data_IF_549989303285
#
_entry.id   IF_549989303285
#
_cell.length_a   1.000
_cell.length_b   1.000
_cell.length_c   1.000
_cell.angle_alpha   90.00
_cell.angle_beta   90.00
_cell.angle_gamma   90.00
#
_symmetry.space_group_name_H-M   'P 1'
#
loop_
_entity.id
_entity.type
_entity.pdbx_description
1 polymer ?
#
# COMPACT_ATOMS: atom_id res chain seq x y z
N UNK A 1 -7.72 0.44 -20.50
CA UNK A 1 -8.11 0.63 -18.85
C UNK A 1 -8.77 -0.76 -18.51
N UNK A 2 -8.34 -0.86 -17.48
CA UNK A 2 -8.53 -2.56 -16.48
C UNK A 2 -9.51 -2.34 -15.86
N UNK A 3 -10.52 -3.21 -15.26
CA UNK A 3 -11.97 -3.31 -14.52
C UNK A 3 -11.70 -4.92 -14.29
N UNK A 4 -11.64 -4.86 -12.52
CA UNK A 4 -11.26 -5.51 -11.66
C UNK A 4 -12.29 -5.73 -10.83
N UNK A 5 -13.65 -6.67 -10.45
CA UNK A 5 -14.64 -6.57 -9.78
C UNK A 5 -14.97 -8.11 -9.20
N UNK A 6 -15.40 -8.09 -8.21
CA UNK A 6 -15.67 -9.20 -7.54
C UNK A 6 -15.14 -10.86 -7.65
N UNK A 7 -13.55 -10.79 -7.59
CA UNK A 7 -12.73 -11.82 -8.37
C UNK A 7 -11.61 -11.76 -7.30
N UNK A 8 -10.91 -13.17 -7.31
CA UNK A 8 -9.99 -13.36 -6.41
C UNK A 8 -8.91 -13.83 -7.49
N UNK A 9 -7.67 -13.39 -6.87
CA UNK A 9 -6.15 -13.87 -7.38
C UNK A 9 -5.54 -14.60 -5.76
N UNK A 10 -5.24 -16.00 -6.22
CA UNK A 10 -4.75 -17.11 -4.75
C UNK A 10 -3.88 -17.92 -4.97
N UNK A 11 -2.57 -17.66 -4.13
CA UNK A 11 -1.45 -18.54 -4.10
C UNK A 11 -0.87 -18.74 -5.80
N UNK A 12 -0.96 -17.20 -6.32
CA UNK A 12 0.24 -17.48 -7.59
C UNK A 12 1.70 -17.64 -6.90
N UNK A 13 2.54 -18.47 -7.83
CA UNK A 13 3.80 -18.94 -7.53
C UNK A 13 4.99 -18.16 -8.16
N UNK A 14 4.55 -17.24 -8.81
CA UNK A 14 5.77 -16.34 -9.76
C UNK A 14 5.40 -15.20 -9.07
N UNK A 15 6.42 -14.02 -9.35
CA UNK A 15 6.37 -12.60 -8.73
C UNK A 15 5.01 -12.36 -8.40
N UNK A 16 4.28 -11.45 -8.83
CA UNK A 16 3.16 -10.69 -8.38
C UNK A 16 1.89 -11.35 -8.32
N UNK A 17 1.33 -11.45 -7.70
CA UNK A 17 -0.24 -11.59 -7.76
C UNK A 17 -1.03 -11.01 -9.60
N UNK A 18 -0.73 -10.11 -9.47
CA UNK A 18 -1.05 -9.23 -10.78
C UNK A 18 -0.16 -8.50 -10.53
N UNK A 19 0.73 -7.92 -11.79
CA UNK A 19 1.02 -6.30 -12.40
C UNK A 19 0.48 -5.85 -13.26
N UNK A 20 -0.02 -4.19 -13.14
CA UNK A 20 -0.54 -3.39 -13.95
C UNK A 20 0.22 -2.41 -14.62
N UNK A 21 0.78 -1.69 -15.65
CA UNK A 21 1.45 -0.71 -15.52
C UNK A 21 0.66 -0.21 -16.51
N UNK A 22 1.15 1.40 -16.83
CA UNK A 22 0.33 2.19 -17.45
C UNK A 22 -1.14 2.36 -18.71
N UNK A 23 -1.77 2.44 -17.28
CA UNK A 23 -3.02 2.15 -17.21
C UNK A 23 -4.32 2.68 -16.45
N UNK A 24 -5.44 2.98 -16.99
CA UNK A 24 -6.68 3.53 -15.93
C UNK A 24 -7.06 2.19 -15.17
N UNK A 25 -7.22 2.25 -14.29
CA UNK A 25 -7.86 0.96 -13.09
C UNK A 25 -9.23 1.08 -12.33
N UNK A 26 -9.58 -0.04 -12.49
CA UNK A 26 -11.01 -0.36 -11.55
C UNK A 26 -10.83 -1.33 -10.92
N UNK A 27 -10.37 -1.25 -9.67
CA UNK A 27 -10.46 -2.32 -8.43
C UNK A 27 -11.36 -2.47 -7.86
N UNK A 28 -11.86 -3.30 -8.06
CA UNK A 28 -13.01 -3.20 -6.83
C UNK A 28 -13.21 -4.60 -5.84
N UNK A 29 -14.13 -4.70 -4.74
CA UNK A 29 -14.54 -6.10 -3.88
C UNK A 29 -13.71 -7.42 -4.40
N UNK A 30 -12.64 -7.27 -4.75
CA UNK A 30 -11.71 -7.88 -5.20
C UNK A 30 -10.74 -8.63 -3.72
N UNK A 31 -10.37 -10.08 -3.74
CA UNK A 31 -9.77 -10.53 -2.95
C UNK A 31 -8.42 -11.12 -3.85
N UNK A 32 -6.93 -10.36 -2.77
CA UNK A 32 -5.24 -11.01 -3.51
C UNK A 32 -4.61 -11.71 -2.04
N UNK A 33 -4.44 -13.16 -2.07
CA UNK A 33 -4.05 -13.62 -0.92
C UNK A 33 -2.93 -14.99 -1.44
N UNK A 34 -1.79 -14.72 -0.69
CA UNK A 34 -0.87 -15.59 -0.57
C UNK A 34 0.04 -15.59 -1.67
N UNK A 35 -0.20 -14.46 -2.65
CA UNK A 35 0.54 -14.66 -3.57
C UNK A 35 2.18 -14.34 -3.14
N UNK A 36 3.13 -15.05 -4.06
CA UNK A 36 4.87 -14.72 -3.89
C UNK A 36 5.14 -13.44 -3.92
N UNK A 37 4.92 -12.96 -4.96
CA UNK A 37 5.37 -11.29 -4.71
C UNK A 37 4.29 -10.33 -4.28
N UNK A 38 4.38 -9.20 -4.71
CA UNK A 38 3.61 -8.43 -4.06
C UNK A 38 2.22 -8.81 -4.75
N UNK A 39 0.78 -8.64 -3.71
CA UNK A 39 -0.31 -9.11 -3.99
C UNK A 39 -0.65 -8.24 -5.54
N UNK A 40 -0.66 -7.07 -5.69
CA UNK A 40 -0.48 -6.30 -6.77
C UNK A 40 0.63 -5.08 -6.97
N UNK A 41 0.57 -4.77 -7.94
CA UNK A 41 1.85 -3.93 -8.26
C UNK A 41 1.11 -3.28 -9.24
N UNK A 42 1.17 -1.95 -8.95
CA UNK A 42 0.70 -0.94 -9.83
C UNK A 42 1.59 0.25 -10.60
N UNK A 43 2.22 -0.05 -11.78
CA UNK A 43 3.42 1.12 -12.10
C UNK A 43 2.49 2.20 -12.92
N UNK A 44 2.77 3.34 -12.57
CA UNK A 44 2.03 4.61 -13.86
C UNK A 44 0.77 4.74 -13.78
N UNK A 45 0.13 4.02 -12.90
CA UNK A 45 -1.71 3.90 -13.22
C UNK A 45 -2.32 5.44 -12.62
N UNK A 46 -3.52 5.07 -12.86
CA UNK A 46 -4.61 6.34 -12.30
C UNK A 46 -6.12 5.63 -11.69
N UNK A 47 -6.66 5.83 -11.20
CA UNK A 47 -8.41 5.36 -10.87
C UNK A 47 -8.49 5.35 -9.11
N UNK A 48 -8.86 4.06 -9.30
CA UNK A 48 -9.40 3.41 -7.99
C UNK A 48 -8.94 1.99 -7.47
N UNK A 49 -9.15 1.79 -6.10
CA UNK A 49 -8.75 0.68 -5.05
C UNK A 49 -9.60 0.84 -4.27
N UNK A 50 -10.65 0.34 -4.73
CA UNK A 50 -11.95 -0.03 -3.60
C UNK A 50 -12.48 -1.12 -2.76
N UNK A 51 -12.46 -1.30 -1.43
CA UNK A 51 -13.13 -2.38 -0.52
C UNK A 51 -13.06 -3.64 -1.16
N UNK A 52 -11.25 -3.90 -1.24
CA UNK A 52 -10.52 -4.90 -1.63
C UNK A 52 -9.90 -5.73 -0.13
N UNK A 53 -9.87 -7.05 -0.71
CA UNK A 53 -9.07 -7.77 0.73
C UNK A 53 -7.37 -8.11 0.65
N UNK A 54 -6.45 -7.73 1.13
CA UNK A 54 -4.83 -8.30 0.66
C UNK A 54 -4.67 -9.15 1.77
N UNK A 55 -4.19 -10.18 2.17
CA UNK A 55 -3.95 -10.98 3.17
C UNK A 55 -3.14 -11.85 3.10
N UNK A 56 -2.13 -11.88 3.87
CA UNK A 56 -1.30 -13.04 4.18
C UNK A 56 -2.08 -13.95 5.28
N UNK A 57 -2.28 -15.24 4.85
CA UNK A 57 -2.16 -16.12 6.08
C UNK A 57 -1.44 -16.70 6.78
N UNK A 58 -1.80 -16.70 8.75
CA UNK A 58 -0.71 -16.45 9.33
C UNK A 58 0.27 -18.06 9.06
N UNK A 59 -0.64 -18.94 8.97
CA UNK A 59 0.36 -20.29 9.25
C UNK A 59 0.97 -20.55 7.27
N UNK A 60 0.91 -19.78 6.90
CA UNK A 60 1.31 -19.83 5.36
C UNK A 60 3.21 -18.91 5.24
N UNK A 61 4.36 -19.58 6.12
CA UNK A 61 4.85 -19.40 5.49
C UNK A 61 5.80 -19.06 4.26
N UNK A 62 5.34 -17.88 3.66
CA UNK A 62 5.86 -17.55 2.28
C UNK A 62 7.51 -17.68 2.55
N UNK A 63 8.66 -18.90 1.98
CA UNK A 63 9.81 -18.65 1.83
C UNK A 63 9.90 -17.63 1.39
N UNK A 64 11.44 -16.50 2.48
CA UNK A 64 11.84 -15.18 2.07
C UNK A 64 11.33 -14.29 1.27
N UNK A 65 10.34 -14.20 0.91
CA UNK A 65 9.52 -12.97 0.47
C UNK A 65 8.84 -11.41 1.41
N UNK A 66 9.98 -10.88 1.50
CA UNK A 66 9.59 -9.29 1.69
C UNK A 66 8.15 -9.12 0.45
N UNK A 67 7.38 -9.69 0.87
CA UNK A 67 5.64 -9.20 0.41
C UNK A 67 4.87 -8.01 0.72
N UNK A 68 4.73 -7.25 -0.34
CA UNK A 68 3.76 -6.05 0.19
C UNK A 68 2.34 -5.89 -0.43
N UNK A 69 1.74 -5.85 0.59
CA UNK A 69 -0.07 -6.10 -0.09
C UNK A 69 -0.13 -4.96 -1.57
N UNK A 70 -0.19 -3.83 -1.51
CA UNK A 70 0.06 -2.90 -2.89
C UNK A 70 1.06 -2.14 -3.12
N UNK A 71 2.02 -2.41 -3.78
CA UNK A 71 2.89 -1.71 -4.29
C UNK A 71 2.17 -0.31 -5.31
N UNK A 72 2.68 0.84 -5.31
CA UNK A 72 2.20 1.53 -6.21
C UNK A 72 3.72 2.31 -6.19
N UNK A 73 3.80 2.69 -8.06
CA UNK A 73 4.91 3.45 -8.11
C UNK A 73 4.56 4.37 -9.49
N UNK A 74 4.86 5.71 -9.26
CA UNK A 74 4.52 6.34 -10.72
C UNK A 74 2.52 7.13 -10.23
N UNK A 75 1.97 6.41 -9.28
CA UNK A 75 0.46 6.12 -9.74
C UNK A 75 -0.36 6.68 -8.74
N UNK A 76 -1.28 7.71 -9.69
CA UNK A 76 -2.05 8.55 -9.05
C UNK A 76 -4.01 7.60 -8.93
N UNK A 77 -3.74 7.60 -7.76
CA UNK A 77 -5.05 6.55 -7.20
C UNK A 77 -6.03 7.03 -5.62
N UNK A 78 -7.06 6.61 -5.55
CA UNK A 78 -7.20 6.79 -4.61
C UNK A 78 -7.91 4.90 -4.02
N UNK A 79 -7.09 5.13 -2.71
CA UNK A 79 -7.30 3.61 -2.00
C UNK A 79 -8.36 3.71 -1.08
N UNK A 80 -9.38 2.99 -1.27
CA UNK A 80 -10.06 3.29 0.09
C UNK A 80 -11.20 1.92 0.46
N UNK A 81 -11.47 1.98 2.01
CA UNK A 81 -11.93 0.76 2.62
C UNK A 81 -11.14 -0.38 2.18
N UNK A 82 -10.00 -0.47 2.25
CA UNK A 82 -9.64 -2.09 2.07
C UNK A 82 -8.81 -2.20 3.14
N UNK A 83 -8.33 -3.48 3.18
CA UNK A 83 -8.10 -4.62 4.44
C UNK A 83 -6.69 -4.91 4.20
N UNK A 84 -5.53 -4.86 4.70
CA UNK A 84 -4.15 -4.68 4.42
C UNK A 84 -3.72 -5.67 6.07
N UNK A 85 -3.54 -7.08 5.56
CA UNK A 85 -2.79 -7.81 6.66
C UNK A 85 -2.46 -9.25 6.73
N UNK A 86 -1.61 -8.65 7.77
CA UNK A 86 -0.25 -9.82 7.84
C UNK A 86 1.37 -9.81 7.25
N UNK A 87 1.01 -8.48 6.47
CA UNK A 87 2.55 -8.39 5.76
C UNK A 87 4.08 -8.39 6.32
N UNK A 88 4.47 -9.43 6.20
CA UNK A 88 6.05 -9.22 6.27
C UNK A 88 7.00 -8.46 6.30
N UNK A 89 6.09 -7.26 4.76
CA UNK A 89 7.26 -6.14 4.17
C UNK A 89 6.51 -4.62 4.57
N UNK A 90 5.46 -4.75 3.80
CA UNK A 90 4.60 -3.37 3.74
C UNK A 90 3.34 -3.67 3.37
N UNK A 91 2.14 -3.22 4.27
CA UNK A 91 0.66 -3.03 3.63
C UNK A 91 0.42 -2.23 2.52
N UNK A 92 0.75 -1.50 2.33
CA UNK A 92 1.08 -0.37 1.11
C UNK A 92 2.55 0.35 1.18
N UNK A 93 3.03 0.03 -0.08
CA UNK A 93 4.41 0.48 -0.66
C UNK A 93 4.13 1.89 -1.72
N UNK A 94 4.47 3.30 -1.22
CA UNK A 94 3.99 4.28 -1.80
C UNK A 94 5.38 5.11 -2.69
N UNK A 95 5.45 4.73 -4.06
CA UNK A 95 7.42 5.40 -4.49
C UNK A 95 6.68 5.78 -5.33
N UNK A 96 8.35 6.26 -6.00
CA UNK A 96 8.46 7.56 -7.45
C UNK A 96 7.56 8.03 -7.89
N UNK A 97 7.18 9.12 -7.11
CA UNK A 97 6.31 10.09 -7.35
C UNK A 97 4.99 10.00 -7.38
N UNK A 98 4.31 9.17 -6.29
CA UNK A 98 2.73 8.53 -6.46
C UNK A 98 1.86 9.52 -5.61
N UNK A 99 1.07 9.52 -6.07
CA UNK A 99 -0.19 10.76 -5.03
C UNK A 99 -1.18 10.13 -4.55
N UNK A 100 -1.16 9.06 -4.15
CA UNK A 100 -2.41 8.29 -3.36
C UNK A 100 -3.11 9.12 -2.74
N UNK A 101 -4.87 9.09 -2.87
CA UNK A 101 -5.54 9.76 -1.29
C UNK A 101 -5.88 8.08 -0.85
N UNK A 102 -5.35 8.35 0.55
CA UNK A 102 -5.70 6.53 1.32
C UNK A 102 -6.34 6.91 2.47
N UNK A 103 -7.88 6.21 1.97
CA UNK A 103 -9.01 6.77 3.03
C UNK A 103 -9.90 5.64 3.69
N UNK A 104 -10.02 4.97 5.05
CA UNK A 104 -10.63 4.23 5.54
C UNK A 104 -10.52 3.04 5.01
N UNK A 105 -9.01 2.77 5.16
CA UNK A 105 -8.33 1.10 4.77
C UNK A 105 -8.22 0.99 6.26
N UNK A 106 -7.91 -0.21 6.36
CA UNK A 106 -7.63 -1.13 7.65
C UNK A 106 -6.39 -1.96 7.75
N UNK A 107 -5.73 -1.89 8.25
CA UNK A 107 -4.47 -2.18 8.18
C UNK A 107 -3.94 -3.54 9.68
N UNK A 108 -3.53 -4.37 9.51
CA UNK A 108 -3.66 -5.44 10.71
C UNK A 108 -2.47 -6.39 10.52
N UNK A 109 -1.64 -6.27 11.59
CA UNK A 109 -0.42 -7.08 11.76
C UNK A 109 0.17 -7.06 10.73
N UNK A 110 0.74 -5.67 10.22
CA UNK A 110 1.70 -5.44 9.21
C UNK A 110 3.30 -5.51 10.16
N UNK A 111 4.12 -5.60 9.15
CA UNK A 111 5.56 -4.63 9.59
C UNK A 111 5.43 -3.25 9.53
N UNK A 112 5.19 -3.07 8.45
CA UNK A 112 5.21 -1.98 8.26
C UNK A 112 3.16 -1.44 7.40
N UNK A 113 2.88 -0.65 8.09
CA UNK A 113 1.24 -0.26 7.44
C UNK A 113 0.91 0.24 5.81
N UNK A 114 2.20 1.61 6.28
CA UNK A 114 2.17 2.35 5.08
C UNK A 114 3.74 2.56 4.68
N UNK A 115 4.37 2.63 3.93
CA UNK A 115 5.49 3.36 3.44
C UNK A 115 5.49 4.06 2.73
N UNK A 116 5.84 5.82 2.18
CA UNK A 116 5.75 6.66 1.69
C UNK A 116 7.26 7.04 1.66
N UNK A 117 7.51 6.97 0.24
CA UNK A 117 9.35 7.00 -0.05
C UNK A 117 9.30 7.89 -1.37
N UNK A 118 10.22 8.24 -1.61
CA UNK A 118 10.90 8.59 -3.09
C UNK A 118 10.10 9.97 -3.87
N UNK A 119 10.22 11.50 -3.29
CA UNK A 119 9.39 12.09 -3.58
C UNK A 119 7.25 11.97 -3.72
N UNK A 120 7.15 10.73 -3.02
CA UNK A 120 5.40 10.55 -2.99
C UNK A 120 5.27 11.82 -2.16
N UNK A 121 3.71 11.59 -2.21
CA UNK A 121 2.78 12.42 -1.54
C UNK A 121 1.60 11.38 -1.26
N UNK A 122 1.53 11.15 -0.47
CA UNK A 122 0.27 10.77 0.17
C UNK A 122 -0.52 11.84 1.08
N UNK A 123 -1.81 11.12 0.89
CA UNK A 123 -2.73 12.07 1.69
C UNK A 123 -3.87 11.21 1.86
N UNK A 124 -3.72 10.96 3.60
CA UNK A 124 -4.39 9.96 4.27
C UNK A 124 -5.51 9.99 5.19
N UNK A 125 -6.58 9.99 5.23
CA UNK A 125 -7.80 10.22 6.28
C UNK A 125 -8.38 9.05 6.84
N UNK A 126 -8.38 8.98 8.05
CA UNK A 126 -9.62 8.17 8.65
C UNK A 126 -9.18 6.43 8.73
N UNK A 127 -7.99 5.98 8.35
CA UNK A 127 -7.43 5.02 8.49
C UNK A 127 -7.54 4.24 9.82
N UNK A 128 -7.18 3.13 9.99
CA UNK A 128 -7.44 2.29 11.25
C UNK A 128 -6.30 1.52 11.38
N UNK A 129 -5.00 1.71 12.30
CA UNK A 129 -3.77 0.91 12.35
C UNK A 129 -3.92 0.12 13.54
N UNK A 130 -3.99 -1.44 13.79
CA UNK A 130 -3.86 -2.37 14.32
C UNK A 130 -2.51 -3.38 14.97
N UNK A 131 -1.91 -3.22 15.71
CA UNK A 131 -1.07 -4.52 15.73
C UNK A 131 0.63 -4.08 14.65
N UNK A 132 0.63 -3.50 14.10
CA UNK A 132 1.83 -2.93 13.20
C UNK A 132 2.94 -2.37 14.21
N UNK A 133 4.20 -2.73 13.58
CA UNK A 133 5.36 -2.63 13.61
C UNK A 133 5.81 -1.00 13.72
N UNK A 134 5.53 -0.49 12.68
CA UNK A 134 5.26 0.63 12.29
C UNK A 134 4.06 1.32 11.23
N UNK A 135 3.13 1.96 12.11
CA UNK A 135 2.24 2.18 11.02
C UNK A 135 2.37 3.05 9.73
N UNK A 136 3.18 4.24 9.78
CA UNK A 136 3.49 5.21 9.05
C UNK A 136 5.58 4.95 9.13
N UNK A 137 6.03 5.07 7.81
CA UNK A 137 7.24 5.15 7.46
C UNK A 137 7.57 5.82 6.53
N UNK A 138 8.43 6.89 6.77
CA UNK A 138 8.97 8.02 5.31
C UNK A 138 10.49 8.21 5.34
N UNK A 139 10.88 7.61 4.00
CA UNK A 139 12.42 7.69 3.77
C UNK A 139 12.61 7.82 2.08
N UNK A 140 14.02 7.93 1.99
CA UNK A 140 14.00 7.90 0.71
C UNK A 140 15.08 6.72 -0.05
N UNK A 141 14.47 6.10 -0.72
CA UNK A 141 14.98 4.42 -1.00
C UNK A 141 15.94 4.65 -1.91
N UNK A 142 15.48 5.47 -3.52
CA UNK A 142 16.09 6.00 -4.49
C UNK A 142 16.70 7.12 -4.31
N UNK A 143 18.48 6.99 -4.05
CA UNK A 143 18.92 8.85 -4.32
C UNK A 143 18.72 9.66 -5.27
N UNK A 144 18.23 9.14 -5.91
CA UNK A 144 17.64 10.33 -7.29
C UNK A 144 16.61 11.43 -7.04
N UNK A 145 15.78 10.55 -5.93
CA UNK A 145 14.50 11.31 -5.80
C UNK A 145 14.62 12.16 -4.27
N UNK A 146 13.57 12.93 -4.27
CA UNK A 146 13.73 13.63 -3.02
C UNK A 146 12.87 12.85 -1.90
N UNK A 147 12.89 13.66 -0.85
CA UNK A 147 12.27 13.38 0.61
C UNK A 147 10.40 13.46 0.39
N UNK A 148 10.02 12.46 0.68
CA UNK A 148 8.70 12.55 0.35
C UNK A 148 7.63 12.85 1.33
N UNK A 149 7.03 13.24 1.03
CA UNK A 149 5.46 13.98 1.58
C UNK A 149 4.38 13.37 2.38
N UNK A 150 3.74 13.90 3.71
CA UNK A 150 2.75 12.58 4.16
C UNK A 150 1.82 14.27 4.53
N UNK A 151 0.15 13.78 3.96
CA UNK A 151 -0.21 14.91 4.08
C UNK A 151 -1.45 13.76 5.13
N UNK A 152 -1.60 14.73 6.42
CA UNK A 152 -2.28 14.06 7.56
C UNK A 152 -3.18 14.92 8.23
N UNK A 153 -4.97 14.04 8.27
CA UNK A 153 -5.49 14.83 8.68
C UNK A 153 -5.57 14.12 10.17
N UNK A 154 -6.34 15.80 10.98
CA UNK A 154 -6.23 15.65 12.59
C UNK A 154 -6.12 14.60 13.35
N UNK A 155 -7.48 14.38 12.86
CA UNK A 155 -8.38 12.76 12.96
C UNK A 155 -7.57 11.67 13.57
N UNK A 156 -6.29 11.56 12.47
CA UNK A 156 -5.41 10.50 13.09
C UNK A 156 -3.96 11.09 13.96
N UNK A 157 -4.47 10.39 15.76
CA UNK A 157 -3.81 10.46 16.53
C UNK A 157 -3.19 9.47 17.00
N UNK A 158 -1.93 9.43 17.85
CA UNK A 158 -1.43 8.20 18.36
C UNK A 158 -0.88 7.20 17.25
N UNK A 159 -0.75 7.64 16.08
CA UNK A 159 0.42 7.14 15.46
C UNK A 159 1.69 6.38 15.56
N UNK A 160 2.21 5.30 15.17
CA UNK A 160 3.55 5.12 15.15
C UNK A 160 4.37 5.14 14.12
N UNK A 161 4.65 6.48 13.82
CA UNK A 161 5.50 7.26 12.67
C UNK A 161 7.18 7.05 13.12
N UNK A 162 7.20 6.47 11.72
CA UNK A 162 8.82 6.48 11.51
C UNK A 162 9.55 7.66 10.50
N UNK A 163 9.69 8.49 11.04
CA UNK A 163 10.48 9.43 10.09
C UNK A 163 11.82 9.45 9.67
N UNK A 164 12.24 9.13 8.77
CA UNK A 164 13.64 8.49 8.81
C UNK A 164 14.26 9.84 7.98
N UNK A 165 13.59 9.87 6.79
CA UNK A 165 13.72 11.50 5.91
C UNK A 165 12.03 12.07 5.30
N UNK A 166 11.46 12.92 5.85
CA UNK A 166 9.78 12.55 4.83
C UNK A 166 9.46 14.49 5.30
N UNK A 167 8.40 15.25 5.00
CA UNK A 167 7.51 16.07 5.47
C UNK A 167 6.62 15.84 6.00
N UNK A 168 6.34 15.96 7.52
CA UNK A 168 4.78 15.84 7.68
C UNK A 168 3.80 16.92 7.45
N UNK A 169 2.98 17.16 7.16
CA UNK A 169 2.00 17.76 7.17
C UNK A 169 0.55 18.00 7.80
N UNK A 170 0.30 18.94 8.73
CA UNK A 170 -0.97 18.39 9.11
C UNK A 170 -2.06 19.22 8.25
N UNK A 171 -3.21 18.83 8.49
CA UNK A 171 -4.53 19.73 8.27
C UNK A 171 -5.45 19.41 8.85
#
# INVERSE_FOLDING_TARGET
KVFIDNSSFLNSKSDDGINIKFSEVEIKNSKFMNNIGDQIDLDYCKGVFINNKLIIEKYKKLKNTETDGLDISGTDIEIKKNIFENFSDKGISVGEKSYPLISMNTFNNNNIALAIKDSSIAKIEKNIFNNNNEDISLYIKKKFYEAPKLILSKDNTDLNIKNIKGEIIYQ
#
